data_IF_413395324367
#
_entry.id   IF_413395324367
#
_cell.length_a   1.000
_cell.length_b   1.000
_cell.length_c   1.000
_cell.angle_alpha   90.00
_cell.angle_beta   90.00
_cell.angle_gamma   90.00
#
_symmetry.space_group_name_H-M   'P 1'
#
loop_
_entity.id
_entity.type
_entity.pdbx_description
1 polymer ?
#
# COMPACT_ATOMS: atom_id res chain seq x y z
N UNK A 1 21.88 -10.29 -6.90
CA UNK A 1 20.80 -10.76 -6.90
C UNK A 1 19.84 -9.69 -5.97
N UNK A 2 19.05 -9.84 -6.87
CA UNK A 2 17.77 -8.45 -6.06
C UNK A 2 16.44 -9.11 -5.28
N UNK A 3 16.72 -8.86 -3.70
CA UNK A 3 15.90 -9.20 -3.42
C UNK A 3 14.76 -8.46 -2.80
N UNK A 4 13.62 -8.53 -2.26
CA UNK A 4 12.81 -7.79 -1.32
C UNK A 4 12.37 -8.78 -0.11
N UNK A 5 12.08 -7.76 0.96
CA UNK A 5 11.35 -8.17 2.36
C UNK A 5 9.98 -7.95 2.40
N UNK A 6 9.58 -9.36 2.86
CA UNK A 6 7.80 -9.35 3.28
C UNK A 6 7.54 -8.51 4.24
N UNK A 7 6.39 -8.06 4.79
CA UNK A 7 6.14 -7.77 5.98
C UNK A 7 4.36 -7.72 5.90
N UNK A 8 4.56 -8.56 6.85
CA UNK A 8 2.82 -8.79 7.18
C UNK A 8 2.16 -8.05 8.56
N UNK A 9 0.74 -7.38 8.06
CA UNK A 9 0.04 -7.08 9.25
C UNK A 9 -1.41 -7.36 9.39
N UNK A 10 -1.25 -7.67 10.66
CA UNK A 10 -2.75 -8.54 10.83
C UNK A 10 -3.83 -7.58 11.14
N UNK A 11 -4.84 -7.23 10.18
CA UNK A 11 -5.93 -6.25 10.69
C UNK A 11 -7.01 -6.84 11.67
N UNK A 12 -7.20 -8.02 12.22
CA UNK A 12 -8.00 -8.56 13.08
C UNK A 12 -8.90 -7.75 14.01
N UNK A 13 -9.95 -7.15 13.57
CA UNK A 13 -11.32 -7.56 14.90
C UNK A 13 -12.51 -7.97 13.86
N UNK A 14 -12.60 -9.51 14.45
CA UNK A 14 -13.67 -10.67 12.90
C UNK A 14 -14.65 -9.85 12.86
N UNK A 15 -14.80 -9.42 11.78
CA UNK A 15 -16.50 -9.83 11.10
C UNK A 15 -16.62 -10.59 10.07
N UNK A 16 -17.32 -11.50 9.86
CA UNK A 16 -17.64 -12.64 8.42
C UNK A 16 -17.49 -11.81 7.36
N UNK A 17 -16.97 -11.60 6.14
CA UNK A 17 -17.11 -11.33 5.42
C UNK A 17 -18.35 -12.09 4.44
N UNK A 18 -18.93 -11.81 3.64
CA UNK A 18 -20.21 -12.19 2.98
C UNK A 18 -19.48 -12.41 1.72
N UNK A 19 -19.62 -13.44 0.71
CA UNK A 19 -18.85 -12.64 -0.98
C UNK A 19 -20.03 -12.15 -1.64
N UNK A 20 -19.67 -10.49 -1.31
CA UNK A 20 -20.11 -9.67 -2.21
C UNK A 20 -19.54 -9.62 -3.54
N UNK A 21 -20.21 -9.03 -4.83
CA UNK A 21 -19.09 -8.67 -6.14
C UNK A 21 -18.74 -7.50 -5.48
N UNK A 22 -17.13 -7.30 -5.74
CA UNK A 22 -16.48 -6.21 -5.25
C UNK A 22 -16.99 -4.82 -5.60
N UNK A 23 -16.73 -3.73 -5.10
CA UNK A 23 -17.28 -2.54 -5.29
C UNK A 23 -16.62 -1.56 -4.43
N UNK A 24 -16.02 -0.84 -4.99
CA UNK A 24 -15.33 0.89 -4.33
C UNK A 24 -15.68 1.39 -3.65
N UNK A 25 -15.52 1.20 -2.11
CA UNK A 25 -15.72 2.26 -0.77
C UNK A 25 -15.37 3.52 -0.96
N UNK A 26 -16.45 4.65 -0.49
CA UNK A 26 -15.50 5.60 -0.50
C UNK A 26 -14.90 5.73 0.51
N UNK A 27 -13.37 6.29 0.88
CA UNK A 27 -12.91 6.45 2.07
C UNK A 27 -13.19 7.20 3.24
N UNK A 28 -13.95 8.21 2.82
CA UNK A 28 -14.11 9.59 3.59
C UNK A 28 -12.73 10.44 3.41
N UNK A 29 -12.78 11.48 4.32
CA UNK A 29 -11.65 12.19 4.93
C UNK A 29 -10.59 11.59 5.29
N UNK A 30 -9.04 11.44 4.47
CA UNK A 30 -8.10 10.60 4.97
C UNK A 30 -6.31 12.08 5.33
N UNK A 31 -6.82 12.17 6.22
CA UNK A 31 -6.00 13.44 6.67
C UNK A 31 -5.08 13.04 8.18
N UNK A 32 -4.36 13.70 8.01
CA UNK A 32 -3.08 13.82 9.20
C UNK A 32 -2.57 14.57 9.53
N UNK A 33 -3.02 15.45 10.74
CA UNK A 33 -2.37 16.52 10.94
C UNK A 33 -2.16 17.36 9.16
N UNK A 34 -0.34 17.46 9.04
CA UNK A 34 -0.29 18.50 7.39
C UNK A 34 -0.62 17.63 6.03
N UNK A 35 -0.94 16.69 6.30
CA UNK A 35 -0.86 15.33 5.22
C UNK A 35 -2.16 15.17 5.03
N UNK A 36 -2.68 15.26 3.29
CA UNK A 36 -4.03 14.74 2.98
C UNK A 36 -3.40 13.53 2.14
N UNK A 37 -4.20 12.39 1.94
CA UNK A 37 -4.47 11.42 0.32
C UNK A 37 -6.08 11.79 0.06
N UNK A 38 -5.59 12.48 -1.12
CA UNK A 38 -6.43 12.55 -2.03
C UNK A 38 -6.64 11.37 -3.50
N UNK A 39 -7.81 10.97 -2.97
CA UNK A 39 -8.15 9.71 -4.19
C UNK A 39 -8.19 10.31 -5.58
N UNK A 40 -7.19 9.98 -6.55
CA UNK A 40 -7.21 10.31 -7.94
C UNK A 40 -7.75 9.48 -8.71
N UNK A 41 -7.51 8.03 -8.59
CA UNK A 41 -7.88 7.11 -9.45
C UNK A 41 -8.69 5.65 -8.68
N UNK A 42 -9.28 5.27 -9.62
CA UNK A 42 -9.80 3.66 -8.98
C UNK A 42 -9.69 2.77 -10.60
N UNK A 43 -9.43 2.03 -10.45
CA UNK A 43 -8.75 1.08 -11.73
C UNK A 43 -9.16 -0.14 -11.04
N UNK A 44 -10.46 -0.41 -12.05
CA UNK A 44 -10.95 -1.96 -12.00
C UNK A 44 -10.68 -2.96 -11.68
N UNK A 45 -8.93 -2.99 -12.18
CA UNK A 45 -8.07 -4.23 -12.64
C UNK A 45 -8.83 -5.01 -13.63
N UNK A 46 -8.32 -6.16 -13.80
CA UNK A 46 -8.61 -7.29 -14.76
C UNK A 46 -8.12 -8.09 -14.41
N UNK A 47 -9.21 -9.41 -13.92
CA UNK A 47 -8.51 -10.98 -13.54
C UNK A 47 -8.42 -11.88 -14.89
N UNK A 48 -8.78 -11.68 -15.58
CA UNK A 48 -7.68 -12.25 -16.90
C UNK A 48 -6.58 -12.21 -16.90
N UNK A 49 -5.97 -10.83 -16.20
CA UNK A 49 -4.41 -10.86 -16.35
C UNK A 49 -3.80 -10.47 -15.20
N UNK A 50 -4.89 -11.27 -13.73
CA UNK A 50 -4.42 -11.36 -12.47
C UNK A 50 -4.17 -9.79 -11.42
N UNK A 51 -4.86 -8.76 -12.37
CA UNK A 51 -4.58 -7.21 -11.74
C UNK A 51 -5.79 -7.55 -11.26
N UNK A 52 -5.68 -6.88 -9.76
CA UNK A 52 -6.68 -6.44 -8.58
C UNK A 52 -7.46 -5.35 -8.75
N UNK A 53 -8.68 -4.92 -8.42
CA UNK A 53 -8.91 -3.45 -8.10
C UNK A 53 -7.57 -2.31 -7.24
N UNK A 54 -7.84 -1.70 -7.94
CA UNK A 54 -6.25 -0.16 -6.82
C UNK A 54 -6.88 0.77 -6.73
N UNK A 55 -6.78 1.62 -5.79
CA UNK A 55 -6.96 2.69 -5.53
C UNK A 55 -6.04 3.88 -5.66
N UNK A 56 -5.73 4.63 -6.31
CA UNK A 56 -4.63 5.20 -6.25
C UNK A 56 -5.06 6.84 -5.32
N UNK A 57 -3.52 7.45 -4.70
CA UNK A 57 -4.11 8.35 -3.91
C UNK A 57 -2.80 9.64 -4.13
N UNK A 58 -3.22 11.04 -3.79
CA UNK A 58 -1.80 11.85 -3.82
C UNK A 58 -1.71 11.80 -2.36
N UNK A 59 -0.22 12.22 -2.26
CA UNK A 59 -0.14 12.76 -1.27
C UNK A 59 0.13 14.43 -0.90
N UNK A 60 -0.49 14.82 -0.52
CA UNK A 60 -0.67 16.28 -0.69
C UNK A 60 -0.64 16.99 0.88
N UNK A 61 -0.42 18.22 0.85
CA UNK A 61 -0.31 19.11 2.04
C UNK A 61 -1.47 19.31 2.04
N UNK A 62 -2.22 19.79 3.50
CA UNK A 62 -3.20 19.75 3.71
C UNK A 62 -4.31 21.07 3.72
N UNK A 63 -5.59 21.03 2.37
CA UNK A 63 -5.22 22.25 2.01
C UNK A 63 -4.83 22.83 0.23
N UNK A 64 -3.70 22.07 -0.03
CA UNK A 64 -3.35 22.85 -1.14
C UNK A 64 -3.11 21.22 -1.66
N UNK A 65 -4.23 20.76 -2.55
CA UNK A 65 -4.30 19.48 -3.27
C UNK A 65 -3.61 19.57 -4.75
N UNK A 66 -2.92 20.78 -5.07
CA UNK A 66 -2.51 21.01 -6.39
C UNK A 66 -1.03 20.43 -6.04
N UNK A 67 -0.33 20.54 -4.67
CA UNK A 67 1.12 20.24 -4.72
C UNK A 67 0.95 18.56 -4.59
N UNK A 68 1.17 18.17 -4.92
CA UNK A 68 2.08 16.74 -4.96
C UNK A 68 3.33 16.45 -4.48
N UNK A 69 3.31 15.65 -3.08
CA UNK A 69 4.57 15.26 -2.42
C UNK A 69 5.02 13.76 -2.84
N UNK A 70 3.54 13.01 -3.06
CA UNK A 70 4.33 11.85 -3.44
C UNK A 70 2.99 11.01 -4.02
N UNK A 71 2.75 9.46 -4.50
CA UNK A 71 1.62 8.70 -4.46
C UNK A 71 1.89 7.63 -3.64
N UNK A 72 0.20 6.60 -3.35
CA UNK A 72 0.13 5.64 -2.75
C UNK A 72 -0.66 5.15 -3.52
N UNK A 73 -0.43 3.91 -4.02
CA UNK A 73 -1.72 2.63 -4.49
C UNK A 73 -1.73 1.72 -3.72
N UNK A 74 -2.94 1.51 -3.25
CA UNK A 74 -4.06 0.36 -2.36
C UNK A 74 -4.27 -0.80 -2.86
N UNK A 75 -3.79 -2.07 -3.29
CA UNK A 75 -4.34 -2.88 -4.29
C UNK A 75 -5.44 -4.02 -3.40
N UNK A 76 -6.40 -4.15 -3.95
CA UNK A 76 -7.60 -4.90 -3.44
C UNK A 76 -7.54 -6.29 -3.99
N UNK A 77 -7.00 -7.50 -3.62
CA UNK A 77 -7.48 -8.56 -3.28
C UNK A 77 -5.85 -9.62 -3.32
N UNK A 78 -5.91 -10.97 -3.38
CA UNK A 78 -5.21 -11.79 -2.73
C UNK A 78 -4.77 -12.48 -4.10
N UNK A 79 -3.74 -11.93 -4.88
CA UNK A 79 -2.27 -12.79 -5.58
C UNK A 79 -1.13 -13.05 -5.05
N UNK A 80 -0.66 -14.55 -5.60
CA UNK A 80 0.26 -15.05 -5.29
C UNK A 80 1.55 -13.20 -5.54
N UNK A 81 1.59 -13.02 -6.38
CA UNK A 81 2.18 -11.76 -6.76
C UNK A 81 2.51 -10.73 -5.87
N UNK A 82 1.29 -10.19 -5.68
CA UNK A 82 0.58 -9.31 -4.45
C UNK A 82 1.51 -9.63 -3.24
N UNK A 83 1.32 -11.03 -2.42
CA UNK A 83 1.71 -11.24 -1.42
C UNK A 83 3.05 -11.27 -1.43
N UNK A 84 3.79 -11.95 -2.34
CA UNK A 84 5.28 -12.05 -2.42
C UNK A 84 6.24 -11.24 -2.93
N UNK A 85 5.92 -10.44 -3.90
CA UNK A 85 6.37 -9.51 -4.37
C UNK A 85 5.76 -8.02 -4.64
N UNK A 86 4.40 -7.58 -4.85
CA UNK A 86 4.21 -6.02 -5.13
C UNK A 86 3.82 -5.50 -3.69
N UNK A 87 2.98 -6.44 -2.83
CA UNK A 87 2.36 -5.79 -1.36
C UNK A 87 1.23 -5.01 -1.82
N UNK A 88 0.41 -4.98 -1.31
CA UNK A 88 -1.19 -4.63 -0.86
C UNK A 88 -0.72 -2.85 -1.05
N UNK A 89 0.11 -2.33 -0.75
CA UNK A 89 0.33 -0.94 -0.57
C UNK A 89 1.57 -0.71 -0.81
N UNK A 90 2.05 -0.24 -2.33
CA UNK A 90 3.20 0.67 -2.97
C UNK A 90 2.84 2.19 -2.57
N UNK A 91 3.96 3.07 -2.60
CA UNK A 91 4.50 4.26 -1.98
C UNK A 91 6.10 4.83 -2.90
N UNK A 92 5.16 6.03 -2.88
CA UNK A 92 6.66 6.96 -3.65
C UNK A 92 6.29 8.35 -2.86
N UNK A 93 7.65 8.71 -2.09
CA UNK A 93 7.55 10.14 -1.90
C UNK A 93 8.91 10.84 -2.74
N UNK A 94 8.12 11.99 -3.11
CA UNK A 94 9.08 12.80 -3.82
C UNK A 94 10.33 13.43 -3.12
N UNK A 95 11.66 13.78 -3.70
CA UNK A 95 12.52 14.01 -2.79
C UNK A 95 12.38 15.19 -2.26
N UNK A 96 12.38 15.96 -2.79
CA UNK A 96 12.20 17.21 -2.03
C UNK A 96 11.02 17.25 -0.44
N UNK A 97 10.22 16.33 -0.42
CA UNK A 97 9.27 15.64 1.02
C UNK A 97 9.63 14.79 1.87
N UNK A 98 10.82 14.08 1.25
CA UNK A 98 11.38 13.05 2.16
C UNK A 98 11.88 13.76 3.59
N UNK A 99 12.11 12.56 4.47
CA UNK A 99 12.36 13.07 5.76
C UNK A 99 10.97 12.87 6.88
N UNK A 100 9.69 13.50 6.44
CA UNK A 100 8.76 13.70 7.08
C UNK A 100 7.97 12.58 7.55
N UNK A 101 8.23 11.43 7.82
CA UNK A 101 7.43 10.16 7.67
C UNK A 101 5.81 10.05 6.54
N UNK A 102 5.79 10.86 5.67
CA UNK A 102 4.75 10.44 4.71
C UNK A 102 4.17 9.49 4.34
N UNK A 103 5.20 8.69 3.94
CA UNK A 103 4.81 7.69 3.74
C UNK A 103 4.09 6.33 4.85
N UNK A 104 5.06 6.29 6.05
CA UNK A 104 4.41 5.77 6.88
C UNK A 104 2.81 6.49 7.35
N UNK A 105 2.79 7.58 7.53
CA UNK A 105 1.35 7.96 8.12
C UNK A 105 0.67 8.20 7.02
N UNK A 106 0.69 7.95 5.00
CA UNK A 106 0.06 7.34 4.99
C UNK A 106 -0.77 6.17 4.68
N UNK A 107 0.18 5.24 4.52
CA UNK A 107 0.24 3.74 4.99
C UNK A 107 -0.97 3.60 5.98
N UNK A 108 -0.56 4.29 7.40
CA UNK A 108 -1.57 4.07 8.35
C UNK A 108 -2.98 4.59 7.70
N UNK A 109 -3.45 5.75 7.07
CA UNK A 109 -4.22 6.18 6.55
C UNK A 109 -5.29 5.47 5.83
N UNK A 110 -4.80 4.65 5.56
CA UNK A 110 -5.58 3.54 4.47
C UNK A 110 -6.05 2.14 4.97
N UNK A 111 -5.29 1.92 6.48
CA UNK A 111 -5.75 0.80 6.74
C UNK A 111 -7.07 0.36 6.91
N UNK A 112 -8.16 1.33 7.30
CA UNK A 112 -9.80 1.11 7.55
C UNK A 112 -9.95 0.92 6.56
N UNK A 113 -9.45 1.03 5.47
CA UNK A 113 -10.14 0.96 3.80
C UNK A 113 -9.85 -0.55 3.37
N UNK A 114 -8.70 -0.32 3.96
CA UNK A 114 -7.92 -1.84 3.25
C UNK A 114 -8.36 -3.09 4.24
N UNK A 115 -8.78 -2.79 5.48
CA UNK A 115 -10.04 -3.56 6.06
C UNK A 115 -11.08 -3.80 5.91
N UNK A 116 -12.15 -2.66 5.09
CA UNK A 116 -13.17 -2.72 4.95
C UNK A 116 -13.41 -3.36 3.55
N UNK A 117 -12.29 -3.62 2.93
CA UNK A 117 -12.11 -4.70 1.69
C UNK A 117 -11.82 -6.16 2.22
N UNK A 118 -11.57 -6.30 3.45
CA UNK A 118 -11.65 -7.92 3.58
C UNK A 118 -9.96 -8.28 3.83
N UNK A 119 -9.20 -6.93 3.55
CA UNK A 119 -7.42 -7.52 3.36
C UNK A 119 -7.17 -7.84 4.86
N UNK A 120 -7.12 -9.27 5.16
CA UNK A 120 -6.11 -10.03 6.20
C UNK A 120 -5.77 -11.16 6.04
N UNK A 121 -4.39 -11.21 6.06
CA UNK A 121 -3.55 -10.08 6.28
C UNK A 121 -3.33 -9.02 5.04
N UNK A 122 -2.49 -8.06 5.88
CA UNK A 122 -1.84 -7.09 4.63
C UNK A 122 -0.66 -7.20 4.68
N UNK A 123 0.02 -7.06 3.35
CA UNK A 123 1.24 -7.19 3.07
C UNK A 123 1.77 -5.94 2.33
N UNK A 124 3.10 -5.75 2.91
CA UNK A 124 3.99 -4.42 2.62
C UNK A 124 5.19 -5.05 2.04
N UNK A 125 5.94 -5.11 1.29
CA UNK A 125 7.28 -5.40 -0.25
C UNK A 125 7.74 -4.09 0.38
N UNK A 126 9.54 -4.04 1.03
CA UNK A 126 10.18 -3.23 0.39
C UNK A 126 11.55 -3.89 0.11
N UNK A 127 12.03 -3.32 -0.84
CA UNK A 127 13.58 -3.39 -1.02
C UNK A 127 14.30 -3.28 0.26
N UNK A 128 15.48 -4.25 0.71
CA UNK A 128 15.77 -4.87 1.91
C UNK A 128 17.02 -4.09 2.11
N UNK A 129 17.87 -2.94 1.17
CA UNK A 129 18.48 -1.90 0.82
C UNK A 129 17.77 -0.60 1.28
N UNK A 130 16.51 -0.53 1.23
CA UNK A 130 16.01 0.78 1.49
C UNK A 130 15.56 0.91 2.56
N UNK A 131 16.60 1.35 3.70
CA UNK A 131 16.39 1.62 5.23
C UNK A 131 15.10 2.64 5.36
N UNK A 132 14.51 3.47 4.73
CA UNK A 132 13.78 4.45 4.73
C UNK A 132 12.59 3.17 4.93
N UNK A 133 11.90 2.54 3.92
CA UNK A 133 10.90 1.66 3.63
C UNK A 133 11.19 0.62 4.37
N UNK A 134 11.92 0.32 5.18
CA UNK A 134 12.16 -0.68 6.35
C UNK A 134 11.38 -0.26 7.27
N UNK A 135 12.22 1.59 7.99
CA UNK A 135 11.06 2.19 9.33
C UNK A 135 10.28 2.53 8.93
N UNK A 136 9.69 2.38 7.68
CA UNK A 136 7.75 2.58 7.22
C UNK A 136 7.18 1.57 7.97
N UNK A 137 7.75 0.26 7.52
CA UNK A 137 6.93 -1.36 8.19
C UNK A 137 7.07 -1.36 9.72
N UNK A 138 8.63 -1.05 9.67
CA UNK A 138 8.77 -0.87 11.67
C UNK A 138 7.66 -0.55 12.30
N UNK A 139 7.20 0.60 11.88
CA UNK A 139 6.86 2.10 12.59
C UNK A 139 4.76 1.50 12.75
N UNK A 140 4.87 1.01 11.23
CA UNK A 140 3.70 0.32 10.91
C UNK A 140 3.17 -0.89 12.05
N UNK A 141 4.17 -1.59 12.81
CA UNK A 141 3.62 -3.05 13.43
C UNK A 141 4.15 -3.64 12.50
N UNK A 142 4.50 -3.76 11.30
CA UNK A 142 4.39 -5.32 10.41
C UNK A 142 5.43 -5.72 10.78
N UNK A 143 5.28 -7.24 10.53
CA UNK A 143 6.54 -8.26 11.54
C UNK A 143 7.06 -8.35 10.23
N UNK A 144 8.09 -8.69 9.94
CA UNK A 144 8.98 -9.72 8.75
C UNK A 144 8.90 -10.70 8.78
N UNK A 145 8.49 -11.42 7.12
CA UNK A 145 8.25 -12.85 7.12
C UNK A 145 9.33 -13.53 6.80
N UNK A 146 9.98 -12.82 5.39
CA UNK A 146 10.85 -13.41 4.84
C UNK A 146 11.87 -12.21 4.03
N UNK A 147 13.06 -12.91 3.56
CA UNK A 147 13.60 -11.98 2.44
C UNK A 147 13.74 -13.13 1.10
N UNK A 148 13.17 -12.80 0.18
CA UNK A 148 13.34 -13.79 -1.21
C UNK A 148 13.71 -13.13 -2.46
N UNK A 149 14.42 -13.58 -3.19
CA UNK A 149 14.78 -13.12 -4.28
C UNK A 149 13.93 -12.62 -5.50
N UNK A 150 13.77 -11.69 -5.96
CA UNK A 150 13.12 -11.26 -7.39
C UNK A 150 13.32 -12.34 -8.28
N UNK A 151 12.52 -12.64 -9.17
CA UNK A 151 12.42 -13.31 -10.78
C UNK A 151 13.22 -12.63 -11.42
N UNK A 152 13.90 -13.13 -12.34
CA UNK A 152 14.29 -12.07 -13.54
C UNK A 152 13.37 -11.47 -14.36
N UNK A 153 12.37 -12.52 -14.36
CA UNK A 153 11.27 -12.01 -16.02
C UNK A 153 9.93 -11.13 -14.96
N UNK A 154 10.49 -10.49 -13.37
CA UNK A 154 9.63 -9.78 -13.01
C UNK A 154 9.70 -8.73 -13.36
N UNK A 155 8.54 -7.77 -13.60
CA UNK A 155 8.57 -6.27 -13.61
C UNK A 155 9.12 -4.99 -12.47
N UNK A 156 9.35 -5.98 -11.23
CA UNK A 156 10.34 -5.90 -10.19
C UNK A 156 11.75 -5.60 -10.27
N UNK A 157 12.10 -6.42 -11.34
CA UNK A 157 13.73 -6.75 -11.37
C UNK A 157 14.27 -5.67 -11.87
N UNK A 158 13.88 -5.03 -12.07
CA UNK A 158 14.69 -3.75 -12.87
C UNK A 158 15.66 -2.66 -11.86
#
# INVERSE_FOLDING_TARGET
MKQIKNFVFNLRDRQEIKSSPFRFRDPGPLVDDDLELVLTNMQSGDPRQRYVPVYIFHMTPLGRPQTVMGQLSLRIGHTEHIEMYAGHIGYTVEPAYRGHHYASRSCHLVLPLARGHGIDPLWITCNPENTPSRRTCEILGATLTEVIPIPQNDPLYQ
#
